data_IF_427726447197
#
_entry.id   IF_427726447197
#
_cell.length_a   1.000
_cell.length_b   1.000
_cell.length_c   1.000
_cell.angle_alpha   90.00
_cell.angle_beta   90.00
_cell.angle_gamma   90.00
#
_symmetry.space_group_name_H-M   'P 1'
#
loop_
_entity.id
_entity.type
_entity.pdbx_description
1 polymer ?
#
# COMPACT_ATOMS: atom_id res chain seq x y z
N UNK A 1 84.66 15.48 38.58
CA UNK A 1 84.06 14.23 38.84
C UNK A 1 82.55 14.11 38.55
N UNK A 2 82.27 13.57 37.30
CA UNK A 2 80.93 13.33 36.97
C UNK A 2 80.40 12.36 37.76
N UNK A 3 79.14 12.37 38.59
CA UNK A 3 78.31 10.97 39.31
C UNK A 3 76.87 11.54 38.77
N UNK A 4 76.97 10.38 37.91
CA UNK A 4 75.97 10.30 36.93
C UNK A 4 74.16 9.40 37.74
N UNK A 5 73.57 10.60 37.27
CA UNK A 5 72.33 9.40 38.32
C UNK A 5 71.74 9.07 37.76
N UNK A 6 71.34 7.30 37.98
CA UNK A 6 70.53 6.71 37.51
C UNK A 6 69.01 6.24 38.02
N UNK A 7 67.75 7.33 37.10
CA UNK A 7 66.42 6.91 37.72
C UNK A 7 66.37 5.95 36.65
N UNK A 8 65.86 4.58 37.70
CA UNK A 8 65.22 3.97 36.81
C UNK A 8 63.65 4.17 36.64
N UNK A 9 62.77 3.94 35.55
CA UNK A 9 61.82 4.54 35.09
C UNK A 9 61.17 2.71 35.10
N UNK A 10 60.37 2.73 35.56
CA UNK A 10 59.78 1.13 35.39
C UNK A 10 58.41 1.00 34.28
N UNK A 11 58.88 1.09 33.08
CA UNK A 11 57.62 1.40 32.49
C UNK A 11 56.52 -0.20 32.21
N UNK A 12 55.78 -0.02 32.72
CA UNK A 12 54.65 -0.89 32.79
C UNK A 12 54.24 -1.03 31.56
N UNK A 13 54.43 -2.09 30.67
CA UNK A 13 53.64 -2.13 29.26
C UNK A 13 52.53 -3.03 29.52
N UNK A 14 51.36 -2.21 29.55
CA UNK A 14 50.18 -2.60 29.62
C UNK A 14 49.83 -2.85 27.80
N UNK A 15 49.72 -4.78 27.58
CA UNK A 15 49.66 -5.06 26.55
C UNK A 15 47.37 -5.08 26.01
N UNK A 16 47.35 -4.24 26.00
CA UNK A 16 45.68 -3.87 25.16
C UNK A 16 45.50 -5.48 24.42
N UNK A 17 45.18 -6.39 24.26
CA UNK A 17 44.48 -7.85 23.97
C UNK A 17 43.26 -7.07 23.23
N UNK A 18 43.34 -6.54 22.22
CA UNK A 18 41.73 -6.34 21.20
C UNK A 18 41.70 -7.65 20.85
N UNK A 19 40.59 -7.96 21.38
CA UNK A 19 39.62 -9.17 21.15
C UNK A 19 39.08 -8.94 19.58
N UNK A 20 39.48 -9.09 18.78
CA UNK A 20 38.81 -9.25 17.19
C UNK A 20 37.83 -10.48 17.27
N UNK A 21 36.44 -10.35 17.44
CA UNK A 21 35.46 -10.80 17.36
C UNK A 21 35.38 -11.01 15.52
N UNK A 22 35.92 -12.30 15.30
CA UNK A 22 36.10 -12.72 13.68
C UNK A 22 34.59 -13.04 13.52
N UNK A 23 33.74 -11.98 13.11
CA UNK A 23 32.80 -12.22 12.30
C UNK A 23 33.37 -13.11 11.14
N UNK A 24 32.49 -14.37 10.67
CA UNK A 24 32.40 -14.99 9.82
C UNK A 24 31.76 -14.16 8.89
N UNK A 25 31.55 -14.18 7.21
CA UNK A 25 30.54 -13.50 6.24
C UNK A 25 29.54 -14.29 6.95
N UNK A 26 28.14 -13.65 7.17
CA UNK A 26 27.12 -13.97 7.37
C UNK A 26 26.77 -13.88 5.64
N UNK A 27 26.62 -15.43 5.38
CA UNK A 27 26.47 -15.46 4.20
C UNK A 27 24.85 -15.68 4.35
N UNK A 28 24.25 -14.50 4.09
CA UNK A 28 22.75 -14.28 3.92
C UNK A 28 22.31 -15.40 2.83
N UNK A 29 21.78 -16.45 3.25
CA UNK A 29 21.05 -17.01 2.79
C UNK A 29 19.80 -16.65 2.13
N UNK A 30 19.77 -16.26 0.76
CA UNK A 30 18.43 -15.54 0.26
C UNK A 30 17.55 -17.13 0.18
N UNK A 31 17.07 -17.61 1.43
CA UNK A 31 15.28 -18.14 1.21
C UNK A 31 14.41 -17.80 0.45
N UNK A 32 14.24 -17.60 -0.45
CA UNK A 32 13.06 -17.31 -1.40
C UNK A 32 11.74 -17.89 -0.39
N UNK A 33 11.08 -17.48 -0.19
CA UNK A 33 9.64 -17.53 0.43
C UNK A 33 8.33 -17.70 -0.50
N UNK A 34 9.01 -19.10 -1.21
CA UNK A 34 8.07 -19.40 -2.16
C UNK A 34 6.30 -19.48 -1.40
N UNK A 35 5.62 -18.95 -0.62
CA UNK A 35 4.28 -19.33 0.25
C UNK A 35 3.84 -18.46 -0.69
N UNK A 36 3.99 -17.25 -1.43
CA UNK A 36 2.62 -16.74 -2.56
C UNK A 36 3.49 -16.88 -3.96
N UNK A 37 2.51 -17.37 -4.53
CA UNK A 37 2.54 -18.04 -5.75
C UNK A 37 1.91 -16.77 -6.87
N UNK A 38 2.49 -15.81 -7.68
CA UNK A 38 2.07 -15.00 -8.23
C UNK A 38 2.21 -15.54 -9.92
N UNK A 39 0.67 -15.18 -10.85
CA UNK A 39 0.93 -15.33 -12.13
C UNK A 39 -0.19 -14.69 -12.82
N UNK A 40 -0.39 -14.60 -13.87
CA UNK A 40 -0.78 -13.27 -15.06
C UNK A 40 -2.85 -13.81 -14.80
N UNK A 41 -3.10 -13.44 -15.00
CA UNK A 41 -4.82 -13.83 -15.27
C UNK A 41 -4.98 -12.85 -16.85
N UNK A 42 -4.69 -11.58 -16.44
CA UNK A 42 -5.26 -10.78 -18.27
C UNK A 42 -4.44 -9.87 -18.24
N UNK A 43 -3.92 -9.17 -19.12
CA UNK A 43 -3.94 -7.94 -19.67
C UNK A 43 -4.74 -6.57 -19.38
N UNK A 44 -4.78 -5.57 -19.05
CA UNK A 44 -5.26 -4.67 -19.07
C UNK A 44 -5.68 -4.11 -19.99
N UNK A 45 -6.80 -3.33 -20.43
CA UNK A 45 -7.14 -2.19 -21.97
C UNK A 45 -6.12 -1.35 -21.04
N UNK A 46 -6.56 -0.67 -22.66
CA UNK A 46 -5.74 1.03 -22.24
C UNK A 46 -6.26 1.79 -21.76
N UNK A 47 -7.71 1.83 -21.52
CA UNK A 47 -8.51 2.80 -20.27
C UNK A 47 -8.05 2.40 -18.84
N UNK A 48 -7.18 1.27 -18.48
CA UNK A 48 -6.40 1.04 -17.52
C UNK A 48 -5.09 0.83 -17.49
N UNK A 49 -4.49 1.55 -18.31
CA UNK A 49 -3.45 1.24 -17.99
C UNK A 49 -2.43 1.94 -16.70
N UNK A 50 -2.96 2.73 -16.40
CA UNK A 50 -3.03 3.19 -14.82
C UNK A 50 -3.61 3.05 -13.74
N UNK A 51 -4.14 1.38 -13.84
CA UNK A 51 -4.87 1.00 -12.79
C UNK A 51 -4.17 1.04 -11.28
N UNK A 52 -5.20 1.84 -10.95
CA UNK A 52 -4.45 2.68 -9.23
C UNK A 52 -5.12 1.84 -8.48
N UNK A 53 -6.12 1.35 -8.24
CA UNK A 53 -7.03 0.83 -7.65
C UNK A 53 -7.41 -0.58 -7.79
N UNK A 54 -7.54 -1.95 -7.16
CA UNK A 54 -8.66 -2.81 -7.26
C UNK A 54 -9.68 -3.16 -5.66
N UNK A 55 -11.08 -3.47 -6.65
CA UNK A 55 -12.33 -4.09 -4.94
C UNK A 55 -13.07 -5.09 -6.24
N UNK A 56 -12.49 -6.40 -5.17
CA UNK A 56 -13.66 -7.47 -5.96
C UNK A 56 -14.83 -7.52 -4.67
N UNK A 57 -16.02 -7.24 -5.13
CA UNK A 57 -17.27 -7.39 -4.61
C UNK A 57 -18.03 -8.12 -5.30
N UNK A 58 -19.48 -8.29 -4.44
CA UNK A 58 -20.11 -9.11 -4.97
C UNK A 58 -20.11 -10.16 -6.61
N UNK A 59 -18.96 -10.33 -6.55
CA UNK A 59 -18.59 -11.40 -7.46
C UNK A 59 -18.10 -10.93 -8.92
N UNK A 60 -17.67 -9.52 -8.58
CA UNK A 60 -17.49 -8.48 -9.77
C UNK A 60 -16.05 -7.64 -9.34
N UNK A 61 -15.41 -7.95 -10.44
CA UNK A 61 -13.85 -6.96 -10.14
C UNK A 61 -14.38 -5.27 -10.62
N UNK A 62 -14.20 -4.25 -9.99
CA UNK A 62 -13.72 -2.98 -10.22
C UNK A 62 -12.49 -2.28 -10.20
N UNK A 63 -12.22 -1.63 -11.06
CA UNK A 63 -10.86 -0.43 -11.23
C UNK A 63 -10.97 0.62 -11.61
N UNK A 64 -10.58 1.63 -11.43
CA UNK A 64 -9.93 2.56 -12.20
C UNK A 64 -8.55 3.24 -12.58
N UNK A 65 -8.90 4.77 -13.30
CA UNK A 65 -7.43 4.75 -13.76
C UNK A 65 -6.73 6.15 -12.59
N UNK A 66 -5.30 6.02 -12.61
CA UNK A 66 -4.61 6.88 -11.77
C UNK A 66 -5.12 8.90 -11.90
N UNK A 67 -4.37 9.68 -11.39
CA UNK A 67 -4.43 10.66 -11.40
C UNK A 67 -4.71 11.16 -12.80
N UNK A 68 -5.41 12.21 -12.99
CA UNK A 68 -5.93 13.73 -14.01
C UNK A 68 -6.34 12.00 -15.28
N UNK A 69 -7.00 10.90 -15.07
CA UNK A 69 -7.70 10.11 -15.93
C UNK A 69 -9.12 10.13 -15.91
N UNK A 70 -10.48 9.99 -16.76
CA UNK A 70 -11.20 9.95 -16.57
C UNK A 70 -11.82 9.89 -15.11
N UNK A 71 -13.08 10.44 -14.95
CA UNK A 71 -13.88 10.08 -13.56
C UNK A 71 -14.79 8.73 -13.55
N UNK A 72 -14.13 7.63 -13.88
CA UNK A 72 -14.67 6.57 -14.34
C UNK A 72 -14.22 5.26 -13.06
N UNK A 73 -15.22 4.79 -12.74
CA UNK A 73 -15.13 3.04 -12.54
C UNK A 73 -15.12 2.08 -13.29
N UNK A 74 -14.36 0.73 -13.88
CA UNK A 74 -14.66 -0.04 -14.69
C UNK A 74 -14.55 -1.36 -13.79
N UNK A 75 -16.33 -2.27 -14.47
CA UNK A 75 -15.96 -3.08 -14.47
C UNK A 75 -15.47 -4.21 -14.95
N UNK A 76 -14.84 -5.17 -14.66
CA UNK A 76 -13.97 -6.31 -15.10
C UNK A 76 -14.19 -7.43 -15.52
N UNK A 77 -13.89 -7.70 -16.17
CA UNK A 77 -14.13 -9.63 -16.39
C UNK A 77 -12.89 -10.04 -16.07
N UNK A 78 -12.79 -11.11 -15.06
CA UNK A 78 -11.85 -11.32 -14.59
C UNK A 78 -10.56 -12.46 -15.71
N UNK A 79 -11.27 -12.59 -16.46
CA UNK A 79 -10.72 -14.08 -17.49
C UNK A 79 -9.88 -13.21 -18.71
N UNK A 80 -10.61 -11.86 -19.07
CA UNK A 80 -10.17 -11.62 -20.17
C UNK A 80 -9.37 -10.28 -20.13
N UNK A 81 -9.82 -9.58 -19.14
CA UNK A 81 -9.07 -8.05 -18.68
C UNK A 81 -10.72 -7.28 -19.41
N UNK A 82 -11.71 -7.60 -20.49
CA UNK A 82 -12.46 -6.84 -20.68
C UNK A 82 -13.00 -5.64 -20.06
N UNK A 83 -13.41 -4.61 -19.90
CA UNK A 83 -14.28 -3.63 -19.63
C UNK A 83 -15.77 -4.38 -20.05
N UNK A 84 -16.38 -4.47 -18.92
CA UNK A 84 -18.07 -5.02 -19.02
C UNK A 84 -18.89 -3.68 -18.52
N UNK A 85 -18.07 -3.09 -17.66
CA UNK A 85 -19.24 -1.82 -17.40
C UNK A 85 -18.49 -0.45 -17.34
N UNK A 86 -18.95 0.59 -17.64
CA UNK A 86 -18.55 1.99 -17.14
C UNK A 86 -19.41 2.64 -16.73
N UNK A 87 -19.03 3.13 -15.27
CA UNK A 87 -19.68 3.92 -14.49
C UNK A 87 -18.84 5.48 -14.17
N UNK A 88 -19.37 6.36 -14.79
CA UNK A 88 -18.83 7.96 -14.40
C UNK A 88 -19.28 8.65 -12.82
N UNK A 89 -18.15 8.79 -12.48
CA UNK A 89 -18.96 9.51 -11.04
C UNK A 89 -19.38 11.04 -11.00
N UNK A 90 -20.54 11.58 -11.52
CA UNK A 90 -20.83 12.57 -12.46
C UNK A 90 -20.18 14.06 -11.28
N UNK A 91 -20.11 14.21 -10.28
CA UNK A 91 -20.17 15.18 -9.01
C UNK A 91 -19.15 15.44 -8.50
N UNK A 92 -17.62 14.35 -9.37
CA UNK A 92 -16.22 14.50 -8.76
C UNK A 92 -15.60 14.34 -10.09
N UNK A 93 -14.40 14.86 -10.34
CA UNK A 93 -13.27 14.76 -11.15
C UNK A 93 -12.36 13.86 -10.29
N UNK A 94 -11.40 13.14 -10.97
CA UNK A 94 -10.39 12.44 -10.59
C UNK A 94 -9.15 13.41 -10.52
N UNK A 95 -9.08 13.76 -9.16
CA UNK A 95 -7.78 14.78 -8.89
C UNK A 95 -6.67 13.71 -8.91
N UNK A 96 -6.77 12.75 -8.00
CA UNK A 96 -5.75 12.16 -7.76
C UNK A 96 -6.13 10.92 -6.74
N UNK A 97 -7.06 9.86 -7.75
CA UNK A 97 -7.75 8.63 -6.78
C UNK A 97 -6.88 7.69 -7.04
N UNK A 98 -6.30 7.01 -6.11
CA UNK A 98 -4.96 6.16 -5.34
C UNK A 98 -5.49 4.47 -5.07
N UNK A 99 -6.92 4.72 -4.13
CA UNK A 99 -7.53 2.91 -4.42
C UNK A 99 -8.86 2.75 -3.97
N UNK A 100 -9.69 2.04 -4.22
CA UNK A 100 -11.00 1.28 -3.81
C UNK A 100 -10.90 0.24 -3.03
N UNK A 101 -12.37 0.30 -2.00
CA UNK A 101 -12.55 -0.91 -1.45
C UNK A 101 -14.24 -1.09 -1.47
N UNK A 102 -15.00 -2.22 -0.52
CA UNK A 102 -15.98 -1.89 -0.79
C UNK A 102 -16.70 -2.71 1.09
N UNK A 103 -17.97 -2.07 1.64
CA UNK A 103 -18.62 -2.43 2.50
C UNK A 103 -19.69 -3.52 1.83
N UNK A 104 -20.38 -3.55 2.26
CA UNK A 104 -21.92 -4.66 1.84
C UNK A 104 -22.52 -3.82 1.26
N UNK A 105 -22.88 -2.47 1.56
CA UNK A 105 -23.84 -1.01 0.60
C UNK A 105 -23.13 -0.50 0.44
N UNK A 106 -21.56 0.27 -0.16
CA UNK A 106 -21.28 1.06 -0.32
C UNK A 106 -19.96 0.74 -1.30
N UNK A 107 -19.13 1.02 -2.14
CA UNK A 107 -18.25 1.20 -2.87
C UNK A 107 -17.62 2.57 -2.23
N UNK A 108 -16.29 2.54 -1.60
CA UNK A 108 -15.51 3.53 -1.58
C UNK A 108 -13.69 3.95 -2.33
N UNK A 109 -13.72 4.88 -3.00
CA UNK A 109 -12.78 5.22 -3.80
C UNK A 109 -11.79 6.45 -3.08
N UNK A 110 -10.43 6.26 -2.80
CA UNK A 110 -9.78 7.71 -2.30
C UNK A 110 -9.25 8.40 -3.15
N UNK A 111 -10.24 9.47 -2.79
CA UNK A 111 -9.67 10.56 -3.57
C UNK A 111 -8.34 11.35 -3.16
N UNK A 112 -7.08 10.81 -2.65
CA UNK A 112 -6.39 11.54 -1.84
C UNK A 112 -5.15 11.20 -2.04
N UNK A 113 -4.47 11.18 -2.91
CA UNK A 113 -2.98 10.81 -3.72
C UNK A 113 -2.83 12.21 -3.56
N UNK A 114 -1.19 12.68 -3.06
CA UNK A 114 -0.78 13.52 -2.17
C UNK A 114 0.75 13.78 -2.34
N UNK A 115 1.46 13.01 -3.62
CA UNK A 115 3.14 12.54 -3.78
C UNK A 115 3.76 14.25 -3.39
N UNK A 116 3.49 15.42 -3.72
CA UNK A 116 4.20 16.40 -3.11
C UNK A 116 3.74 17.01 -2.05
N UNK A 117 2.76 16.18 -1.02
CA UNK A 117 2.04 16.35 0.10
C UNK A 117 1.32 17.91 0.50
N UNK A 118 1.27 18.84 -0.83
CA UNK A 118 0.69 19.92 -1.02
C UNK A 118 -0.89 20.33 -1.15
N UNK A 119 -1.76 19.08 -1.45
CA UNK A 119 -3.40 18.67 -1.51
C UNK A 119 -3.48 19.00 0.05
N UNK A 120 -4.74 20.19 -0.16
CA UNK A 120 -5.58 20.44 1.15
C UNK A 120 -7.13 19.61 1.29
N UNK A 121 -7.22 19.03 0.27
CA UNK A 121 -8.70 19.01 -0.26
C UNK A 121 -9.13 17.41 -0.51
N UNK A 122 -8.34 16.49 0.53
CA UNK A 122 -8.57 14.83 0.56
C UNK A 122 -9.80 14.42 1.06
N UNK A 123 -10.35 13.41 0.13
CA UNK A 123 -11.32 13.03 0.52
C UNK A 123 -11.18 11.70 0.25
N UNK A 124 -12.45 10.71 0.65
CA UNK A 124 -13.22 9.13 -0.02
C UNK A 124 -14.62 9.81 -0.82
N UNK A 125 -14.19 9.14 -1.64
CA UNK A 125 -15.90 9.37 -2.61
C UNK A 125 -16.62 8.23 -2.21
N UNK A 126 -18.36 7.71 -2.11
CA UNK A 126 -19.06 7.43 -1.16
C UNK A 126 -20.16 7.06 -2.12
N UNK A 127 -20.29 5.57 -3.13
CA UNK A 127 -21.21 5.30 -3.97
C UNK A 127 -22.09 3.90 -3.16
N UNK A 128 -23.45 4.00 -3.08
CA UNK A 128 -23.86 3.19 -3.19
C UNK A 128 -24.48 1.88 -4.05
N UNK A 129 -23.36 0.98 -4.05
CA UNK A 129 -23.73 -0.42 -4.72
C UNK A 129 -24.78 -0.35 -5.60
N UNK A 130 -26.04 -0.44 -5.37
CA UNK A 130 -27.33 -0.53 -6.12
C UNK A 130 -27.60 0.86 -6.90
N UNK A 131 -26.61 1.80 -6.87
CA UNK A 131 -26.44 2.87 -7.98
C UNK A 131 -25.84 2.29 -8.91
N UNK A 132 -24.90 1.08 -8.82
CA UNK A 132 -24.13 0.55 -9.76
C UNK A 132 -24.54 -0.11 -11.37
N UNK A 133 -26.25 -0.79 -10.43
CA UNK A 133 -26.51 -1.68 -11.13
C UNK A 133 -27.03 -1.17 -12.44
N UNK A 134 -26.62 -1.37 -13.81
CA UNK A 134 -27.13 -1.04 -14.97
C UNK A 134 -26.96 0.49 -15.29
N UNK A 135 -25.63 1.31 -14.72
CA UNK A 135 -25.94 2.12 -14.41
C UNK A 135 -24.73 2.66 -14.95
N UNK A 136 -24.85 3.83 -16.21
CA UNK A 136 -23.64 4.63 -16.59
C UNK A 136 -22.97 5.40 -15.66
N UNK A 137 -24.01 6.19 -15.11
CA UNK A 137 -23.44 7.29 -14.11
C UNK A 137 -24.12 7.63 -12.85
N UNK A 138 -23.45 7.76 -11.82
CA UNK A 138 -24.12 8.11 -10.43
C UNK A 138 -23.36 9.04 -10.40
N UNK A 139 -23.97 9.52 -8.61
CA UNK A 139 -23.02 10.77 -7.79
C UNK A 139 -22.63 9.96 -6.80
N UNK A 140 -22.03 10.72 -5.85
CA UNK A 140 -20.65 10.06 -4.70
C UNK A 140 -21.17 11.06 -3.87
N UNK A 141 -20.96 10.54 -2.80
CA UNK A 141 -21.04 11.75 -1.41
C UNK A 141 -19.48 11.74 -0.83
N UNK A 142 -19.38 13.05 -0.43
CA UNK A 142 -17.25 12.55 0.13
C UNK A 142 -17.27 12.85 1.95
N UNK A 143 -16.82 12.10 2.03
CA UNK A 143 -15.84 11.84 3.29
C UNK A 143 -14.58 12.67 3.19
N UNK A 144 -14.56 13.62 3.40
CA UNK A 144 -13.10 14.90 3.49
C UNK A 144 -12.41 14.85 4.92
N UNK A 145 -11.18 14.78 4.57
CA UNK A 145 -9.91 15.10 6.29
C UNK A 145 -9.32 15.36 5.63
N UNK A 146 -8.78 15.53 6.32
CA UNK A 146 -7.17 16.69 6.45
C UNK A 146 -6.22 15.99 7.46
N UNK A 147 -4.87 15.35 7.77
CA UNK A 147 -4.20 15.04 8.73
C UNK A 147 -3.36 16.47 10.45
N UNK A 148 -3.79 16.18 11.15
CA UNK A 148 -3.59 17.76 11.85
C UNK A 148 -1.85 17.18 12.32
N UNK A 149 -1.26 16.63 11.78
CA UNK A 149 0.08 16.17 11.85
C UNK A 149 0.79 16.70 11.00
N UNK A 150 -0.26 17.12 9.60
CA UNK A 150 0.91 18.18 8.52
C UNK A 150 0.50 19.54 8.37
N UNK A 151 1.37 19.93 8.87
CA UNK A 151 1.61 21.54 9.12
C UNK A 151 1.92 22.22 7.93
N UNK A 152 2.77 21.45 7.16
CA UNK A 152 3.53 22.59 6.17
C UNK A 152 2.78 21.84 4.89
N UNK A 153 2.66 22.30 3.72
CA UNK A 153 1.92 21.88 2.33
C UNK A 153 2.82 22.90 1.19
N UNK A 154 4.49 23.24 1.79
CA UNK A 154 5.44 23.19 0.55
C UNK A 154 5.54 21.90 0.17
N UNK A 155 5.10 22.12 -1.23
CA UNK A 155 5.50 21.04 -2.34
C UNK A 155 7.10 20.26 -1.80
N UNK A 156 7.01 18.80 -1.96
CA UNK A 156 8.01 18.49 -1.67
C UNK A 156 8.16 16.84 -1.94
N UNK A 157 8.94 16.20 -2.78
CA UNK A 157 8.95 14.80 -3.15
C UNK A 157 8.68 13.61 -2.24
N UNK A 158 9.68 14.30 -1.52
CA UNK A 158 9.76 13.49 -0.08
C UNK A 158 8.53 13.09 1.22
N UNK A 159 7.35 13.88 0.27
CA UNK A 159 6.71 14.46 1.54
C UNK A 159 5.98 12.37 1.92
N UNK A 160 5.99 12.72 3.10
CA UNK A 160 5.07 11.62 4.37
C UNK A 160 3.40 11.77 4.55
N UNK A 161 3.10 12.22 3.46
CA UNK A 161 1.31 12.33 3.77
C UNK A 161 0.82 12.01 2.21
N UNK A 162 1.70 11.57 1.54
CA UNK A 162 0.57 11.13 0.11
C UNK A 162 0.03 9.48 1.07
N UNK A 163 -0.95 9.48 -0.03
CA UNK A 163 -2.17 8.58 0.67
C UNK A 163 -1.92 7.55 -0.72
N UNK A 164 -1.93 6.18 -0.59
CA UNK A 164 -2.59 5.38 -1.74
C UNK A 164 -3.19 3.89 -0.84
N UNK A 165 -3.63 4.02 -0.20
CA UNK A 165 -3.88 2.79 0.19
C UNK A 165 -5.12 2.82 1.44
N UNK A 166 -6.36 2.11 0.89
CA UNK A 166 -7.89 2.21 1.70
C UNK A 166 -8.49 1.03 1.75
N UNK A 167 -8.99 0.88 3.37
CA UNK A 167 -9.65 -0.19 3.43
C UNK A 167 -11.15 0.11 4.12
N UNK A 168 -12.19 -0.60 4.45
CA UNK A 168 -13.40 -0.61 5.01
C UNK A 168 -13.27 -1.35 6.22
N UNK A 169 -13.30 -1.37 7.08
CA UNK A 169 -13.58 -2.41 8.33
C UNK A 169 -14.68 -2.07 9.23
N UNK A 170 -15.95 -2.87 9.35
CA UNK A 170 -17.05 -2.34 9.95
C UNK A 170 -17.40 -1.23 9.74
N UNK A 171 -17.48 -0.36 10.54
CA UNK A 171 -18.00 1.49 10.39
C UNK A 171 -17.03 1.76 10.11
N UNK A 172 -15.50 1.85 9.97
CA UNK A 172 -14.83 2.83 9.63
C UNK A 172 -13.73 2.24 8.23
N UNK A 173 -13.38 3.36 8.03
CA UNK A 173 -11.79 3.24 7.07
C UNK A 173 -10.85 3.56 7.58
N UNK A 174 -9.51 2.61 7.19
CA UNK A 174 -8.23 2.95 7.43
C UNK A 174 -7.64 3.06 6.17
N UNK A 175 -6.67 4.48 6.13
CA UNK A 175 -5.62 4.88 4.94
C UNK A 175 -4.39 4.85 5.52
N UNK A 176 -3.60 4.42 4.45
CA UNK A 176 -2.33 4.32 4.95
C UNK A 176 -1.44 4.93 4.25
N UNK A 177 0.09 5.76 4.25
CA UNK A 177 0.35 6.54 3.59
C UNK A 177 1.81 5.93 2.70
N UNK A 178 1.96 6.40 2.05
CA UNK A 178 3.39 5.77 0.82
C UNK A 178 4.34 6.59 1.44
N UNK A 179 4.97 6.68 2.44
CA UNK A 179 5.73 7.72 2.91
C UNK A 179 7.27 7.59 1.63
N UNK A 180 7.31 8.51 1.25
CA UNK A 180 8.87 8.77 0.57
C UNK A 180 10.14 9.22 0.76
N UNK A 181 9.62 10.23 2.29
CA UNK A 181 10.74 10.35 3.13
C UNK A 181 11.31 9.13 3.98
N UNK A 182 10.55 8.72 4.83
CA UNK A 182 10.92 7.65 5.57
C UNK A 182 10.69 6.19 5.62
N UNK A 183 10.28 5.70 4.75
CA UNK A 183 9.40 4.33 4.18
C UNK A 183 9.10 3.83 4.88
N UNK A 184 8.47 4.48 5.56
CA UNK A 184 7.06 4.17 6.90
C UNK A 184 5.78 4.00 6.29
N UNK A 185 4.80 3.89 7.23
CA UNK A 185 3.46 4.05 6.62
C UNK A 185 2.50 4.76 7.77
N UNK A 186 1.96 5.50 7.87
CA UNK A 186 1.05 6.11 9.06
C UNK A 186 -0.24 5.38 8.93
N UNK A 187 -1.00 4.63 9.51
CA UNK A 187 -2.22 4.20 9.60
C UNK A 187 -3.33 5.75 9.94
N UNK A 188 -4.16 6.11 9.37
CA UNK A 188 -5.02 6.61 9.94
C UNK A 188 -6.94 6.14 10.09
N UNK A 189 -7.32 6.43 10.97
CA UNK A 189 -9.10 6.13 11.17
C UNK A 189 -10.01 7.05 11.00
N UNK A 190 -11.06 7.06 10.34
CA UNK A 190 -11.87 7.31 10.23
C UNK A 190 -13.76 6.62 10.23
N UNK A 191 -14.57 7.30 10.99
CA UNK A 191 -15.75 6.71 10.28
C UNK A 191 -16.39 6.69 8.82
N UNK A 192 -16.97 5.97 8.33
CA UNK A 192 -17.34 5.36 6.89
C UNK A 192 -18.52 6.22 6.87
N UNK A 193 -18.86 7.27 6.77
CA UNK A 193 -20.15 8.15 7.05
C UNK A 193 -19.57 9.82 6.42
N UNK A 194 -20.35 10.14 5.64
CA UNK A 194 -19.84 11.49 4.74
C UNK A 194 -19.74 12.50 6.04
N UNK A 195 -18.63 13.13 5.78
CA UNK A 195 -18.30 14.90 7.05
C UNK A 195 -17.01 15.17 6.34
N UNK A 196 -16.59 15.76 7.62
CA UNK A 196 -15.48 16.26 7.50
C UNK A 196 -14.61 15.78 8.61
N UNK A 197 -13.30 15.14 8.73
CA UNK A 197 -12.66 14.78 9.56
C UNK A 197 -11.00 15.00 9.54
N UNK A 198 -10.52 15.44 10.75
CA UNK A 198 -9.14 16.10 11.19
C UNK A 198 -8.57 15.03 12.12
N UNK A 199 -7.70 14.20 11.27
CA UNK A 199 -6.92 12.84 11.23
C UNK A 199 -5.86 12.44 12.76
N UNK A 200 -5.64 11.95 13.40
CA UNK A 200 -3.92 12.13 14.21
C UNK A 200 -3.55 10.85 13.96
N UNK A 201 -2.12 10.47 13.61
CA UNK A 201 -2.24 9.15 13.56
C UNK A 201 -2.64 7.82 14.37
N UNK A 202 -3.72 7.13 13.35
CA UNK A 202 -3.56 6.06 14.67
C UNK A 202 -2.63 4.73 14.80
N UNK A 203 -1.82 4.45 14.37
CA UNK A 203 -0.33 3.53 14.36
C UNK A 203 0.70 4.28 13.22
N UNK A 204 1.79 3.95 13.49
CA UNK A 204 2.68 3.72 12.57
C UNK A 204 3.79 2.24 12.25
N UNK A 205 4.01 2.06 11.22
CA UNK A 205 4.44 0.77 11.16
C UNK A 205 6.01 1.06 10.09
N UNK A 206 6.90 0.58 10.29
CA UNK A 206 8.02 0.15 9.76
C UNK A 206 8.16 -0.50 8.42
N UNK A 207 7.09 0.12 7.22
CA UNK A 207 7.06 -0.82 6.48
C UNK A 207 7.74 -1.31 5.71
N UNK A 208 9.50 -0.68 5.54
CA UNK A 208 10.63 -0.89 4.67
C UNK A 208 10.03 -0.40 3.58
N UNK A 209 9.19 0.06 2.90
CA UNK A 209 8.89 -0.02 1.24
C UNK A 209 7.38 1.02 1.28
N UNK A 210 7.35 1.72 0.42
CA UNK A 210 6.34 2.47 -0.50
C UNK A 210 4.99 1.05 0.01
N UNK A 211 3.90 1.84 0.70
CA UNK A 211 2.74 1.06 0.51
C UNK A 211 1.74 1.70 -0.74
N UNK A 212 1.15 0.90 -1.46
CA UNK A 212 0.20 1.32 -2.27
C UNK A 212 -1.27 0.66 -2.49
N UNK A 213 -1.18 -0.49 -1.65
CA UNK A 213 -3.02 -1.01 -2.07
C UNK A 213 -2.99 -1.69 -0.11
N UNK A 214 -4.60 -1.53 0.14
CA UNK A 214 -4.81 -2.30 1.24
C UNK A 214 -5.79 -3.29 0.94
N UNK A 215 -6.00 -4.66 1.53
CA UNK A 215 -7.34 -5.38 1.44
C UNK A 215 -7.46 -5.84 2.86
N UNK A 216 -8.73 -6.58 2.74
CA UNK A 216 -9.24 -6.98 4.65
C UNK A 216 -10.24 -8.02 4.34
N UNK A 217 -9.70 -9.10 4.78
CA UNK A 217 -10.53 -10.50 4.10
C UNK A 217 -11.97 -10.67 5.64
N UNK A 218 -13.15 -10.22 5.53
CA UNK A 218 -13.50 -10.58 6.95
C UNK A 218 -13.69 -11.76 7.48
N UNK A 219 -13.89 -13.11 6.69
CA UNK A 219 -13.77 -14.73 7.06
C UNK A 219 -12.47 -14.51 8.19
N UNK A 220 -11.17 -14.42 7.34
CA UNK A 220 -9.85 -14.69 8.14
C UNK A 220 -9.48 -13.98 8.93
N UNK A 221 -9.78 -12.59 8.95
CA UNK A 221 -10.26 -11.03 9.84
C UNK A 221 -8.50 -11.00 8.77
N UNK A 222 -7.83 -11.40 7.96
CA UNK A 222 -6.53 -10.96 7.52
C UNK A 222 -6.49 -9.52 6.47
N UNK A 223 -5.41 -8.83 7.00
CA UNK A 223 -5.10 -7.59 6.24
C UNK A 223 -4.04 -7.41 5.67
N UNK A 224 -4.63 -7.54 3.94
CA UNK A 224 -2.91 -7.56 2.74
C UNK A 224 -2.56 -5.72 2.63
N UNK A 225 -1.24 -5.78 2.63
CA UNK A 225 -0.80 -4.66 2.47
C UNK A 225 0.45 -4.90 1.50
N UNK A 226 -0.11 -4.23 0.08
CA UNK A 226 1.07 -4.40 -0.92
C UNK A 226 2.10 -3.00 -1.13
N UNK A 227 2.91 -3.30 -1.60
CA UNK A 227 4.09 -2.26 -2.10
C UNK A 227 5.20 -2.40 -2.52
N UNK A 228 6.09 -1.36 -3.09
CA UNK A 228 7.50 -1.66 -3.22
C UNK A 228 8.26 -0.98 -3.12
N UNK A 229 9.53 -1.24 -3.37
CA UNK A 229 10.89 -0.22 -2.82
C UNK A 229 11.20 1.03 -3.92
N UNK A 230 11.47 1.81 -3.81
CA UNK A 230 12.22 3.07 -4.51
C UNK A 230 12.14 2.59 -5.77
N UNK A 231 12.11 3.03 -7.23
CA UNK A 231 12.21 2.45 -8.92
C UNK A 231 11.41 1.49 -9.00
N UNK A 232 10.12 1.21 -8.18
CA UNK A 232 9.27 -0.02 -8.73
C UNK A 232 9.39 -1.30 -8.37
N UNK A 233 10.94 -1.66 -7.57
CA UNK A 233 11.55 -2.92 -7.45
C UNK A 233 10.68 -3.60 -6.21
N UNK A 234 11.52 -5.13 -6.25
CA UNK A 234 11.42 -5.70 -5.14
C UNK A 234 9.80 -5.76 -4.27
N UNK A 235 8.50 -5.53 -5.53
CA UNK A 235 7.41 -5.66 -4.66
C UNK A 235 6.72 -6.31 -3.56
N UNK A 236 6.38 -6.44 -2.72
CA UNK A 236 6.14 -7.76 -1.36
C UNK A 236 4.20 -7.33 -0.88
N UNK A 237 4.60 -8.31 -0.18
CA UNK A 237 2.92 -7.74 0.53
C UNK A 237 2.83 -8.17 2.00
N UNK A 238 2.35 -7.62 2.47
CA UNK A 238 2.52 -7.50 4.29
C UNK A 238 1.29 -8.54 4.60
N UNK A 239 1.15 -9.37 4.84
CA UNK A 239 0.19 -10.04 5.84
C UNK A 239 0.10 -9.99 7.25
N UNK A 240 -0.91 -9.45 7.66
CA UNK A 240 -1.67 -8.84 8.90
C UNK A 240 -2.75 -9.57 9.66
N UNK A 241 -2.28 -10.65 10.74
CA UNK A 241 -3.59 -11.26 11.73
C UNK A 241 -2.60 -11.24 12.92
N UNK A 242 -4.12 -11.81 13.74
CA UNK A 242 -3.89 -12.16 14.73
C UNK A 242 -4.01 -11.07 15.52
N UNK A 243 -4.23 -9.55 15.54
CA UNK A 243 -4.30 -8.31 15.80
C UNK A 243 -5.33 -8.34 16.88
N UNK A 244 -4.93 -7.14 17.93
CA UNK A 244 -6.06 -6.80 18.28
C UNK A 244 -6.67 -5.77 18.32
N UNK A 245 -8.44 -6.14 18.24
CA UNK A 245 -9.14 -4.68 17.94
C UNK A 245 -9.10 -4.81 16.35
N UNK A 246 -8.29 -3.36 16.26
CA UNK A 246 -8.21 -2.86 14.97
C UNK A 246 -6.90 -2.18 14.63
N UNK A 247 -5.99 -2.53 15.51
CA UNK A 247 -4.38 -2.59 15.72
C UNK A 247 -3.87 -3.30 14.85
N UNK A 248 -4.10 -3.02 13.97
CA UNK A 248 -3.30 -4.04 12.60
C UNK A 248 -2.04 -4.90 12.82
N UNK A 249 -0.94 -3.72 12.92
CA UNK A 249 0.61 -4.14 13.47
C UNK A 249 0.58 -4.77 14.82
N UNK A 250 -0.33 -4.65 15.81
CA UNK A 250 -0.37 -5.54 17.28
C UNK A 250 0.02 -7.15 17.20
N UNK A 251 -0.23 -7.64 15.95
CA UNK A 251 -0.69 -9.18 15.74
C UNK A 251 1.21 -9.69 15.21
N UNK A 252 0.42 -10.77 14.62
CA UNK A 252 1.70 -11.69 13.79
C UNK A 252 2.01 -10.72 11.92
N UNK A 253 2.97 -10.22 12.18
CA UNK A 253 2.98 -9.67 10.59
C UNK A 253 4.17 -9.90 9.99
N UNK A 254 3.60 -10.56 8.69
CA UNK A 254 4.77 -11.16 7.98
C UNK A 254 4.65 -10.71 6.53
N UNK A 255 6.11 -10.40 6.37
CA UNK A 255 6.26 -9.98 4.78
C UNK A 255 6.78 -10.94 3.92
N UNK A 256 5.83 -10.98 2.26
CA UNK A 256 6.81 -11.84 1.05
C UNK A 256 6.99 -10.55 0.16
N UNK A 257 8.17 -11.55 -0.61
CA UNK A 257 8.63 -10.40 -1.63
C UNK A 257 7.60 -11.17 -3.09
N UNK A 258 6.82 -10.76 -3.78
CA UNK A 258 6.50 -11.25 -5.30
C UNK A 258 6.85 -10.75 -5.98
N UNK A 259 7.05 -11.77 -6.87
CA UNK A 259 8.09 -11.95 -8.07
C UNK A 259 9.76 -11.55 -8.46
N UNK A 260 10.20 -11.09 -9.24
CA UNK A 260 11.30 -10.26 -9.29
C UNK A 260 11.72 -9.55 -9.91
N UNK A 261 10.89 -8.73 -10.85
CA UNK A 261 10.51 -8.20 -11.86
C UNK A 261 10.49 -6.18 -11.32
N UNK A 262 11.43 -5.95 -12.24
CA UNK A 262 11.89 -4.57 -11.96
C UNK A 262 11.02 -3.45 -12.73
N UNK A 263 10.68 -2.15 -12.30
CA UNK A 263 9.53 -1.67 -13.22
C UNK A 263 8.40 -2.32 -12.73
N UNK A 264 8.06 -2.61 -11.83
CA UNK A 264 6.62 -3.44 -11.49
C UNK A 264 5.94 -2.88 -10.38
N UNK A 265 4.99 -1.98 -11.13
CA UNK A 265 4.30 -0.79 -10.28
C UNK A 265 2.90 -1.68 -9.86
N UNK A 266 2.92 -2.27 -9.18
CA UNK A 266 1.93 -2.87 -8.22
C UNK A 266 1.13 -2.08 -7.40
N UNK A 267 0.01 -1.81 -7.75
CA UNK A 267 -0.98 -0.59 -7.35
C UNK A 267 -2.30 -1.17 -6.80
N UNK A 268 -2.98 -2.12 -7.46
CA UNK A 268 -4.15 -2.56 -7.09
C UNK A 268 -3.97 -4.01 -6.50
N UNK A 269 -5.22 -4.33 -5.20
CA UNK A 269 -4.87 -5.30 -4.35
C UNK A 269 -6.11 -5.87 -3.52
N UNK A 270 -6.91 -6.89 -3.82
CA UNK A 270 -8.17 -7.31 -3.05
C UNK A 270 -8.25 -8.71 -2.94
N UNK A 271 -9.01 -9.35 -2.50
CA UNK A 271 -9.22 -10.80 -1.91
C UNK A 271 -10.31 -11.04 -2.72
N UNK A 272 -9.78 -12.61 -3.31
CA UNK A 272 -10.68 -13.19 -3.99
C UNK A 272 -11.69 -14.10 -3.08
N UNK A 273 -10.76 -14.83 -2.09
CA UNK A 273 -11.19 -15.85 -1.10
C UNK A 273 -10.33 -15.90 -0.05
N UNK A 274 -10.19 -16.37 1.03
CA UNK A 274 -8.76 -17.01 1.61
C UNK A 274 -7.92 -17.57 1.12
N UNK A 275 -6.57 -16.62 1.39
CA UNK A 275 -5.60 -16.98 0.84
C UNK A 275 -5.56 -16.90 -0.95
N UNK A 276 -6.45 -16.33 -1.00
CA UNK A 276 -6.38 -15.80 -2.72
C UNK A 276 -6.37 -14.32 -3.42
N UNK A 277 -5.97 -13.77 -3.69
CA UNK A 277 -5.90 -11.75 -3.77
C UNK A 277 -5.99 -11.60 -5.54
N UNK A 278 -6.07 -10.99 -6.01
CA UNK A 278 -6.37 -9.96 -7.05
C UNK A 278 -4.91 -9.05 -7.12
N UNK A 279 -4.44 -8.87 -8.06
CA UNK A 279 -3.37 -7.99 -8.20
C UNK A 279 -3.29 -6.97 -9.21
N UNK A 280 -3.13 -5.67 -9.04
CA UNK A 280 -2.84 -5.32 -10.88
C UNK A 280 -1.60 -4.35 -10.82
N UNK A 281 -0.77 -4.49 -11.24
CA UNK A 281 0.27 -3.59 -12.39
C UNK A 281 0.24 -2.85 -13.45
N UNK A 282 0.48 -1.34 -12.91
CA UNK A 282 0.21 -0.66 -13.88
C UNK A 282 1.39 -0.77 -15.40
N UNK A 283 0.93 0.02 -16.91
CA UNK A 283 1.93 -0.58 -17.60
C UNK A 283 3.02 0.56 -17.44
N UNK A 284 4.27 0.16 -17.60
CA UNK A 284 5.30 0.18 -18.14
C UNK A 284 6.81 0.67 -18.83
N UNK A 285 7.78 0.89 -19.23
CA UNK A 285 8.31 0.66 -20.07
C UNK A 285 8.98 -0.99 -20.74
N UNK A 286 8.50 -1.64 -19.66
CA UNK A 286 8.77 -2.98 -19.63
C UNK A 286 7.72 -4.00 -19.53
N UNK A 287 6.48 -4.04 -19.26
CA UNK A 287 5.66 -4.36 -18.77
C UNK A 287 4.28 -3.70 -18.96
N UNK A 288 2.81 -4.39 -19.79
CA UNK A 288 1.96 -3.71 -19.73
C UNK A 288 1.02 -4.24 -18.91
N UNK A 289 0.34 -3.50 -18.42
CA UNK A 289 -0.59 -3.13 -17.75
C UNK A 289 -1.44 -4.50 -17.45
N UNK A 290 -1.40 -4.90 -16.29
CA UNK A 290 -1.99 -6.26 -15.96
C UNK A 290 -2.60 -6.82 -14.87
N UNK A 291 -3.53 -7.54 -14.95
CA UNK A 291 -4.36 -8.28 -13.14
C UNK A 291 -3.56 -9.70 -13.55
N UNK A 292 -3.23 -9.80 -12.16
CA UNK A 292 -2.61 -11.28 -11.58
C UNK A 292 -3.67 -11.75 -10.77
N UNK A 293 -3.10 -13.02 -10.62
CA UNK A 293 -3.51 -13.64 -9.47
C UNK A 293 -2.32 -13.83 -8.07
N UNK A 294 -2.36 -13.71 -7.19
CA UNK A 294 -1.50 -13.86 -5.93
C UNK A 294 -2.46 -14.97 -5.00
N UNK A 295 -1.73 -16.01 -5.00
CA UNK A 295 -1.88 -16.99 -3.82
C UNK A 295 -1.24 -17.59 -2.90
N UNK A 296 -1.56 -17.77 -1.74
CA UNK A 296 -0.93 -18.49 -0.60
C UNK A 296 -0.87 -19.94 -0.80
N UNK A 297 0.12 -20.62 -0.59
CA UNK A 297 0.63 -22.19 -0.75
C UNK A 297 -0.07 -23.38 0.20
N UNK A 298 -0.86 -23.84 -0.44
CA UNK A 298 -2.09 -24.52 0.38
C UNK A 298 -2.94 -24.40 0.49
N UNK A 299 -3.29 -23.33 -0.43
CA UNK A 299 -5.03 -22.56 -0.81
C UNK A 299 -5.73 -23.29 -2.15
#
# INVERSE_FOLDING_TARGET
MNTIRHSIILCLVISSVSCKKNTAPVTTTITIDTTLITGIKATLPAVLKESSGLCYTDGQLWSFGDSGNPNNIYKIDTTTGAVLQTVTIANYVNVDWEDITADASYIYIGDFGNNSGDRTDLKILRVKKSDLINSTSVNAEAINFSYTDQTDFTANDNSNFDCESLLVMHDSLYIFTKDAGDLKTRCYKMPAIPGTYALSPFTTFDSQGKITAAAYNPDTKEVALLGYMNKKIQPFIWLLNGYTSDNFFSGTTKRFNIGNQSDWQTEGLDYITSGRLFMSCENSSSHAATLYYVQKEGF
#
